data_IF_060276129552
#
_entry.id   IF_060276129552
#
_cell.length_a   1.000
_cell.length_b   1.000
_cell.length_c   1.000
_cell.angle_alpha   90.00
_cell.angle_beta   90.00
_cell.angle_gamma   90.00
#
_symmetry.space_group_name_H-M   'P 1'
#
loop_
_entity.id
_entity.type
_entity.pdbx_description
1 polymer ?
#
# COMPACT_ATOMS: atom_id res chain seq x y z
N UNK A 1 -3.59 4.24 -7.78
CA UNK A 1 -4.49 3.16 -7.72
C UNK A 1 -5.96 3.73 -7.08
N UNK A 2 -5.75 4.38 -5.71
CA UNK A 2 -7.11 4.58 -5.32
C UNK A 2 -7.83 5.74 -5.88
N UNK A 3 -7.56 6.80 -7.12
CA UNK A 3 -8.13 7.87 -7.85
C UNK A 3 -9.49 6.87 -8.46
N UNK A 4 -9.38 5.69 -9.02
CA UNK A 4 -10.79 5.02 -9.50
C UNK A 4 -11.74 4.73 -8.30
N UNK A 5 -11.12 4.49 -7.44
CA UNK A 5 -12.22 4.44 -6.23
C UNK A 5 -12.93 5.54 -5.71
N UNK A 6 -11.75 6.32 -4.99
CA UNK A 6 -12.75 8.06 -4.83
C UNK A 6 -13.32 8.67 -5.59
N UNK A 7 -13.22 8.52 -6.96
CA UNK A 7 -14.48 8.70 -7.90
C UNK A 7 -15.76 7.92 -7.70
N UNK A 8 -15.74 7.11 -6.84
CA UNK A 8 -17.44 6.49 -6.29
C UNK A 8 -17.82 7.16 -5.04
N UNK A 9 -17.21 7.81 -4.28
CA UNK A 9 -17.44 8.77 -3.23
C UNK A 9 -16.69 8.29 -1.75
N UNK A 10 -16.26 7.50 -2.16
CA UNK A 10 -15.24 7.13 -1.34
C UNK A 10 -13.97 8.54 -0.69
N UNK A 11 -14.74 8.66 0.97
CA UNK A 11 -13.77 9.41 1.19
C UNK A 11 -12.65 8.94 2.62
N UNK A 12 -11.49 8.83 2.05
CA UNK A 12 -10.74 8.33 2.68
C UNK A 12 -10.29 8.83 4.08
N UNK A 13 -10.56 9.87 4.25
CA UNK A 13 -10.20 9.93 6.03
C UNK A 13 -11.38 9.63 6.96
N UNK A 14 -12.80 9.22 6.63
CA UNK A 14 -13.06 8.52 7.05
C UNK A 14 -13.69 7.08 7.29
N UNK A 15 -12.82 6.46 5.97
CA UNK A 15 -13.68 4.74 5.17
C UNK A 15 -12.78 4.33 6.44
N UNK A 16 -13.54 2.97 7.00
CA UNK A 16 -12.54 2.22 7.71
C UNK A 16 -11.00 1.51 7.15
N UNK A 17 -11.53 1.10 5.94
CA UNK A 17 -10.31 0.83 4.84
C UNK A 17 -9.08 1.27 4.92
N UNK A 18 -9.10 2.36 4.95
CA UNK A 18 -7.92 3.46 4.60
C UNK A 18 -7.61 3.87 5.75
N UNK A 19 -8.49 3.98 6.94
CA UNK A 19 -8.03 4.50 8.49
C UNK A 19 -7.31 3.12 8.88
N UNK A 20 -7.70 1.85 8.89
CA UNK A 20 -6.85 0.81 9.53
C UNK A 20 -5.80 0.25 8.53
N UNK A 21 -5.88 0.31 7.27
CA UNK A 21 -4.71 0.09 6.54
C UNK A 21 -3.33 0.79 6.99
N UNK A 22 -3.55 2.80 6.90
CA UNK A 22 -2.49 3.06 7.26
C UNK A 22 -1.63 2.55 8.50
N UNK A 23 -2.19 2.13 9.73
CA UNK A 23 -1.67 1.99 11.19
C UNK A 23 -0.58 0.84 10.51
N UNK A 24 -0.62 -0.16 10.10
CA UNK A 24 0.61 -0.81 9.85
C UNK A 24 2.04 0.09 9.30
N UNK A 25 1.89 0.95 8.57
CA UNK A 25 2.20 1.86 7.67
C UNK A 25 2.78 2.69 8.89
N UNK A 26 1.97 3.34 9.57
CA UNK A 26 2.61 4.32 10.74
C UNK A 26 3.56 3.74 11.68
N UNK A 27 3.50 2.37 11.66
CA UNK A 27 4.38 1.60 12.65
C UNK A 27 5.98 0.86 11.99
N UNK A 28 5.94 1.28 10.97
CA UNK A 28 6.61 0.58 9.71
C UNK A 28 7.60 2.33 9.43
N UNK A 29 7.14 3.11 9.57
CA UNK A 29 7.64 5.14 9.32
C UNK A 29 8.47 4.94 10.84
N UNK A 30 7.53 4.70 12.10
CA UNK A 30 8.17 4.78 13.21
C UNK A 30 9.51 4.04 13.48
N UNK A 31 9.21 2.94 13.17
CA UNK A 31 10.66 2.13 12.97
C UNK A 31 11.82 2.38 11.92
N UNK A 32 11.71 2.84 10.84
CA UNK A 32 12.59 3.52 10.43
C UNK A 32 13.03 4.70 10.71
N UNK A 33 12.19 5.64 11.60
CA UNK A 33 12.73 6.70 12.44
C UNK A 33 13.20 6.64 13.60
N UNK A 34 13.44 5.43 13.83
CA UNK A 34 14.47 5.24 15.06
C UNK A 34 16.04 4.81 15.13
N UNK A 35 16.55 5.61 13.57
CA UNK A 35 17.56 5.70 13.56
C UNK A 35 18.03 7.37 13.62
N UNK A 36 17.30 7.78 13.82
CA UNK A 36 17.14 9.43 14.50
C UNK A 36 17.82 10.39 13.57
N UNK A 37 17.59 10.02 12.17
CA UNK A 37 18.03 11.02 11.24
C UNK A 37 16.53 11.00 10.55
N UNK A 38 16.33 12.41 10.36
CA UNK A 38 15.23 12.82 9.01
C UNK A 38 15.10 11.56 7.94
N UNK A 39 13.97 11.01 7.42
CA UNK A 39 13.25 10.28 6.67
C UNK A 39 12.97 10.72 5.37
N UNK A 40 13.16 9.98 4.05
CA UNK A 40 12.46 10.72 2.86
C UNK A 40 11.63 9.73 2.49
N UNK A 41 10.83 9.89 2.24
CA UNK A 41 9.34 9.16 2.11
C UNK A 41 9.78 8.74 0.73
N UNK A 42 8.66 7.72 -0.33
CA UNK A 42 9.18 7.54 -1.36
C UNK A 42 7.72 7.03 -1.77
N UNK A 43 6.59 7.47 -1.88
CA UNK A 43 5.48 6.86 -2.14
C UNK A 43 5.11 6.67 -3.37
N UNK A 44 5.08 5.53 -4.46
CA UNK A 44 5.26 4.72 -5.44
C UNK A 44 3.86 4.35 -5.74
N UNK A 45 3.18 4.64 -6.76
CA UNK A 45 1.63 5.05 -7.15
C UNK A 45 0.70 5.25 -6.20
N UNK A 46 1.29 6.28 -5.66
CA UNK A 46 0.78 7.27 -4.46
C UNK A 46 -0.71 7.91 -5.25
N UNK A 47 -1.07 7.80 -5.84
CA UNK A 47 -2.42 8.69 -6.33
C UNK A 47 -2.69 9.86 -5.95
N UNK A 48 -3.92 9.75 -4.79
CA UNK A 48 -4.16 10.87 -4.19
C UNK A 48 -2.87 11.26 -3.29
N UNK A 49 -2.23 10.65 -3.09
CA UNK A 49 -1.01 10.76 -1.78
C UNK A 49 -1.39 10.75 -0.32
N UNK A 50 -2.88 9.90 -0.44
CA UNK A 50 -3.19 9.39 1.38
C UNK A 50 -2.66 9.20 2.27
N UNK A 51 -1.76 8.17 2.02
CA UNK A 51 -1.11 7.51 3.40
C UNK A 51 0.37 8.23 2.95
N UNK A 52 1.18 9.02 2.22
CA UNK A 52 2.44 9.94 2.51
C UNK A 52 2.06 11.36 3.23
N UNK A 53 0.41 11.55 3.17
CA UNK A 53 0.38 12.77 4.03
C UNK A 53 -0.41 12.49 5.22
N UNK A 54 -1.00 11.34 5.46
CA UNK A 54 -0.85 10.63 7.01
C UNK A 54 0.50 10.42 7.71
N UNK A 55 1.67 10.44 7.05
CA UNK A 55 2.55 10.30 7.47
C UNK A 55 3.33 11.63 7.60
N UNK A 56 3.00 12.31 6.86
CA UNK A 56 3.55 13.79 6.92
C UNK A 56 2.96 14.36 8.25
N UNK A 57 1.11 13.99 8.40
CA UNK A 57 0.45 14.58 9.39
C UNK A 57 1.34 14.19 10.77
N UNK A 58 1.45 12.85 11.17
CA UNK A 58 1.78 12.45 12.31
C UNK A 58 3.39 12.21 12.67
N UNK A 59 4.64 12.17 11.43
CA UNK A 59 5.76 12.72 11.53
C UNK A 59 6.35 13.19 10.84
N UNK A 60 5.88 14.48 10.35
CA UNK A 60 6.63 15.76 9.52
C UNK A 60 7.38 16.51 10.11
N UNK A 61 7.31 16.58 11.54
CA UNK A 61 8.71 17.30 11.76
C UNK A 61 10.09 16.35 11.71
N UNK A 62 9.49 15.05 11.52
CA UNK A 62 11.00 14.22 11.39
C UNK A 62 11.49 13.53 9.94
N UNK A 63 10.57 14.27 8.89
CA UNK A 63 10.44 14.18 7.32
C UNK A 63 11.25 15.27 6.90
N UNK A 64 12.13 14.68 6.02
CA UNK A 64 13.17 15.51 5.36
C UNK A 64 12.19 16.21 4.00
N UNK A 65 11.88 15.18 3.50
CA UNK A 65 11.37 15.00 1.83
C UNK A 65 10.11 14.20 1.52
N UNK A 66 9.16 14.39 0.75
CA UNK A 66 7.94 13.51 0.37
C UNK A 66 8.11 13.06 -1.10
N UNK A 67 8.54 12.05 -1.73
CA UNK A 67 8.04 12.37 -3.17
C UNK A 67 6.36 11.31 -3.28
N UNK A 68 5.67 11.89 -4.54
CA UNK A 68 4.86 11.41 -4.47
C UNK A 68 4.67 10.75 -5.71
N UNK A 69 5.19 9.43 -6.47
CA UNK A 69 4.49 9.06 -7.70
C UNK A 69 3.61 8.58 -8.04
N UNK A 70 3.64 8.54 -9.24
CA UNK A 70 2.52 8.30 -9.58
C UNK A 70 2.23 9.01 -11.18
N UNK A 71 2.54 7.90 -12.02
CA UNK A 71 2.43 8.04 -14.01
C UNK A 71 0.84 9.23 -14.48
N UNK A 72 -0.03 9.16 -13.42
CA UNK A 72 -1.18 9.84 -13.68
C UNK A 72 -1.26 11.14 -12.89
N UNK A 73 -0.34 11.81 -12.80
CA UNK A 73 -0.17 12.96 -12.59
C UNK A 73 0.13 14.33 -13.58
N UNK A 74 -0.82 15.43 -13.82
CA UNK A 74 -0.24 16.44 -14.85
C UNK A 74 1.07 17.13 -14.17
N UNK A 75 1.11 17.63 -15.60
CA UNK A 75 2.29 18.78 -15.52
C UNK A 75 2.46 20.00 -14.57
N UNK A 76 0.70 20.54 -14.73
CA UNK A 76 0.38 21.40 -13.82
C UNK A 76 0.77 21.12 -12.38
N UNK A 77 0.64 20.33 -11.92
CA UNK A 77 0.58 19.59 -10.51
C UNK A 77 2.29 19.13 -10.01
N UNK A 78 2.92 18.70 -10.87
CA UNK A 78 4.28 18.62 -10.38
C UNK A 78 5.22 19.93 -10.69
N UNK A 79 4.78 20.53 -11.06
CA UNK A 79 5.36 22.10 -11.28
C UNK A 79 4.98 22.48 -10.11
N UNK A 80 3.52 22.43 -9.58
CA UNK A 80 3.14 23.36 -8.17
C UNK A 80 3.92 22.76 -6.97
N UNK A 81 4.29 21.21 -7.43
CA UNK A 81 5.08 21.04 -5.93
C UNK A 81 6.59 20.85 -6.30
N UNK A 82 7.03 20.88 -7.23
CA UNK A 82 8.77 21.15 -7.50
C UNK A 82 9.26 22.08 -6.44
N UNK A 83 10.34 21.08 -5.85
CA UNK A 83 10.98 21.26 -4.96
C UNK A 83 10.86 21.61 -3.68
N UNK A 84 9.05 21.57 -3.08
CA UNK A 84 8.21 21.85 -2.07
C UNK A 84 8.65 20.50 -1.20
N UNK A 85 8.32 20.28 0.04
CA UNK A 85 8.95 19.41 0.66
C UNK A 85 7.83 17.75 0.37
N UNK A 86 6.89 18.38 0.01
CA UNK A 86 5.78 17.24 -0.70
C UNK A 86 6.17 17.15 -2.31
N UNK A 87 6.40 16.56 -3.17
CA UNK A 87 6.74 16.47 -4.14
C UNK A 87 6.13 15.60 -5.03
N UNK A 88 5.12 15.92 -6.45
CA UNK A 88 4.79 15.07 -7.14
C UNK A 88 5.34 14.92 -8.29
N UNK A 89 5.64 13.41 -8.87
CA UNK A 89 7.05 12.78 -9.78
C UNK A 89 6.52 11.79 -10.33
N UNK A 90 7.04 12.07 -11.73
CA UNK A 90 6.53 10.54 -12.69
C UNK A 90 7.32 9.63 -12.62
N UNK A 91 8.49 9.95 -12.23
CA UNK A 91 9.60 8.63 -11.76
C UNK A 91 10.05 8.45 -10.13
N UNK A 92 10.37 7.38 -10.51
CA UNK A 92 11.32 7.13 -8.91
C UNK A 92 12.10 8.31 -8.91
N UNK A 93 12.71 8.76 -7.81
CA UNK A 93 14.32 9.59 -7.52
C UNK A 93 15.29 8.59 -8.37
N UNK A 94 16.26 9.31 -8.63
CA UNK A 94 17.24 8.71 -8.91
C UNK A 94 18.24 8.55 -7.41
N UNK A 95 17.99 9.04 -6.67
CA UNK A 95 18.62 8.61 -5.38
C UNK A 95 17.72 9.09 -4.40
N UNK A 96 17.70 7.32 -3.04
CA UNK A 96 16.93 7.36 -2.43
C UNK A 96 18.14 7.31 -1.21
N UNK A 97 18.07 8.17 0.35
CA UNK A 97 19.17 8.01 1.02
C UNK A 97 17.95 7.94 2.43
N UNK A 98 18.45 7.39 3.33
CA UNK A 98 18.01 7.28 4.55
C UNK A 98 15.79 7.32 4.69
N UNK A 99 16.18 6.09 3.18
CA UNK A 99 14.40 6.21 2.85
C UNK A 99 13.61 5.45 3.63
N UNK A 100 12.28 5.28 3.49
CA UNK A 100 10.77 4.24 3.28
C UNK A 100 10.15 4.58 1.86
N UNK A 101 10.48 3.86 1.26
CA UNK A 101 9.70 2.86 0.28
C UNK A 101 8.44 2.69 0.36
N UNK A 102 7.38 2.73 0.16
CA UNK A 102 5.99 2.75 0.16
C UNK A 102 5.40 2.31 -1.00
N UNK A 103 5.14 1.01 -1.27
CA UNK A 103 3.87 0.62 -2.43
C UNK A 103 2.64 0.07 -2.18
N UNK A 104 1.43 0.94 -1.88
CA UNK A 104 0.13 -0.09 -1.44
C UNK A 104 -0.48 -0.17 -2.39
N UNK A 105 -0.95 -1.42 -2.68
CA UNK A 105 -1.22 -2.02 -3.54
C UNK A 105 -0.92 -1.55 -5.43
N UNK A 106 -0.03 -1.71 -5.36
CA UNK A 106 1.15 -1.95 -7.04
C UNK A 106 1.14 -2.85 -7.72
N UNK A 107 2.33 -3.52 -6.54
CA UNK A 107 2.52 -4.53 -7.78
C UNK A 107 2.13 -5.33 -8.33
N UNK A 108 0.79 -5.75 -8.30
CA UNK A 108 -0.50 -6.14 -8.90
C UNK A 108 -0.90 -5.84 -10.37
N UNK A 109 -0.69 -4.30 -10.76
CA UNK A 109 -0.67 -3.76 -11.74
C UNK A 109 0.66 -3.89 -12.93
N UNK A 110 1.14 -4.08 -11.92
CA UNK A 110 2.56 -4.53 -13.20
C UNK A 110 2.69 -6.25 -13.51
N UNK A 111 3.43 -5.55 -14.79
CA UNK A 111 3.33 -7.32 -15.57
C UNK A 111 4.50 -7.74 -15.13
N UNK A 112 5.52 -7.18 -14.79
CA UNK A 112 6.55 -7.40 -14.20
C UNK A 112 7.20 -6.32 -12.98
N UNK A 113 6.54 -7.01 -12.06
CA UNK A 113 6.68 -6.71 -10.88
C UNK A 113 8.38 -6.69 -10.48
N UNK A 114 8.94 -7.51 -10.87
CA UNK A 114 10.66 -7.48 -10.58
C UNK A 114 11.74 -6.61 -11.01
N UNK A 115 11.15 -6.28 -12.39
CA UNK A 115 11.77 -5.07 -12.67
C UNK A 115 11.46 -3.46 -11.80
N UNK A 116 10.33 -3.24 -11.06
CA UNK A 116 9.75 -2.26 -10.86
C UNK A 116 11.09 -1.54 -9.06
N UNK A 117 11.11 -3.34 -8.22
CA UNK A 117 11.57 -3.74 -6.95
C UNK A 117 13.16 -3.56 -7.23
N UNK A 118 14.02 -3.44 -8.97
CA UNK A 118 15.24 -3.52 -8.78
C UNK A 118 15.43 -1.90 -9.44
N UNK A 119 14.42 -1.30 -9.92
CA UNK A 119 14.62 -0.12 -10.30
C UNK A 119 14.53 1.11 -9.15
N UNK A 120 13.60 0.46 -7.38
CA UNK A 120 13.96 0.88 -6.38
C UNK A 120 15.18 1.08 -5.69
N UNK A 121 15.78 -0.47 -5.84
CA UNK A 121 16.93 -1.33 -5.02
C UNK A 121 18.19 0.01 -6.01
N UNK A 122 18.04 0.04 -7.16
CA UNK A 122 19.22 0.77 -7.66
C UNK A 122 19.22 1.94 -7.22
N UNK A 123 17.80 2.75 -7.31
CA UNK A 123 17.83 4.25 -6.70
C UNK A 123 18.27 4.73 -5.13
N UNK A 124 18.08 3.43 -4.16
CA UNK A 124 18.77 3.55 -2.93
C UNK A 124 19.90 2.99 -2.69
N UNK A 125 20.23 4.06 -1.74
CA UNK A 125 21.89 4.31 -1.55
C UNK A 125 22.26 4.05 -0.24
N UNK A 126 23.21 3.14 0.51
CA UNK A 126 23.43 3.28 1.53
C UNK A 126 22.35 2.38 2.10
N UNK A 127 22.50 1.69 3.57
CA UNK A 127 22.03 0.81 4.42
C UNK A 127 20.57 1.11 5.20
N UNK A 128 20.36 1.94 5.10
CA UNK A 128 19.25 3.16 5.96
C UNK A 128 17.84 2.54 5.74
N UNK A 129 17.95 2.44 4.36
CA UNK A 129 16.25 2.42 3.21
C UNK A 129 15.27 1.16 4.00
N UNK A 130 14.57 1.18 3.93
CA UNK A 130 13.66 0.36 4.35
C UNK A 130 12.26 0.33 3.55
N UNK A 131 11.40 -0.76 3.49
CA UNK A 131 10.36 -0.75 2.36
C UNK A 131 9.13 -1.00 3.38
N UNK A 132 7.89 -0.60 2.42
CA UNK A 132 6.61 -1.64 3.12
C UNK A 132 5.89 -1.54 2.19
N UNK A 133 5.06 -2.75 1.61
CA UNK A 133 4.51 -3.45 0.79
C UNK A 133 2.98 -3.77 1.02
N UNK A 134 1.81 -3.42 0.24
CA UNK A 134 1.13 -4.03 0.33
C UNK A 134 0.63 -4.49 -1.02
N UNK A 135 -0.18 -5.71 -0.89
CA UNK A 135 -0.57 -6.22 -2.40
C UNK A 135 -1.85 -7.30 -1.97
N UNK A 136 -2.69 -7.28 -3.01
CA UNK A 136 -3.84 -8.33 -2.35
C UNK A 136 -3.85 -9.38 -2.33
N UNK A 137 -4.54 -10.48 -1.34
CA UNK A 137 -4.08 -11.54 -1.18
C UNK A 137 -4.87 -12.86 -1.85
N UNK A 138 -4.06 -13.47 -2.14
CA UNK A 138 -4.44 -15.13 -2.41
C UNK A 138 -5.31 -14.92 -3.95
N UNK A 139 -5.07 -15.91 -4.86
CA UNK A 139 -6.18 -16.18 -5.98
C UNK A 139 -7.14 -16.24 -5.92
N UNK A 140 -7.54 -17.43 -4.60
CA UNK A 140 -9.34 -17.69 -4.68
C UNK A 140 -9.56 -16.74 -4.37
N UNK A 141 -9.47 -15.15 -3.28
CA UNK A 141 -10.23 -14.30 -3.96
C UNK A 141 -10.37 -12.90 -5.16
N UNK A 142 -10.16 -13.69 -5.71
CA UNK A 142 -10.13 -13.11 -7.51
C UNK A 142 -11.69 -12.55 -7.90
N UNK A 143 -11.94 -11.68 -8.27
CA UNK A 143 -13.19 -11.51 -8.31
C UNK A 143 -13.38 -9.99 -9.54
N UNK A 144 -14.17 -9.45 -10.06
CA UNK A 144 -14.56 -8.90 -10.97
C UNK A 144 -14.40 -7.19 -10.68
N UNK A 145 -14.05 -7.36 -9.11
CA UNK A 145 -13.23 -6.17 -8.64
C UNK A 145 -11.48 -5.79 -8.73
N UNK A 146 -10.60 -6.81 -8.70
CA UNK A 146 -9.18 -7.26 -9.89
C UNK A 146 -9.66 -7.03 -11.34
N UNK A 147 -10.67 -7.53 -11.51
CA UNK A 147 -10.22 -7.32 -13.57
C UNK A 147 -11.09 -5.71 -13.70
N UNK A 148 -11.74 -4.91 -12.87
CA UNK A 148 -12.50 -3.82 -12.46
C UNK A 148 -11.36 -2.71 -12.68
N UNK A 149 -10.13 -3.03 -11.92
CA UNK A 149 -8.84 -2.37 -11.38
C UNK A 149 -7.51 -2.33 -12.00
N UNK A 150 -7.85 -3.90 -13.59
CA UNK A 150 -6.82 -4.71 -14.08
C UNK A 150 -5.39 -4.95 -13.34
N UNK A 151 -5.67 -5.46 -12.27
CA UNK A 151 -4.75 -6.20 -11.74
C UNK A 151 -4.42 -7.74 -12.61
N UNK A 152 -3.19 -7.99 -12.77
CA UNK A 152 -2.51 -9.29 -13.29
C UNK A 152 -2.61 -10.49 -12.02
N UNK A 153 -2.45 -10.50 -10.92
CA UNK A 153 -2.46 -11.58 -9.60
C UNK A 153 -2.51 -11.03 -8.31
N UNK A 154 -2.55 -11.79 -7.99
CA UNK A 154 -2.45 -11.72 -6.06
C UNK A 154 -1.38 -12.60 -5.45
N UNK A 155 -1.05 -11.78 -4.49
CA UNK A 155 -0.41 -12.51 -3.89
C UNK A 155 -0.35 -13.58 -2.88
N UNK A 156 1.16 -14.28 -2.54
CA UNK A 156 0.57 -15.27 -1.03
C UNK A 156 2.41 -14.74 -0.26
N UNK A 157 2.37 -14.58 0.94
CA UNK A 157 3.73 -14.45 1.55
C UNK A 157 5.01 -15.22 0.80
N UNK A 158 4.89 -16.52 0.42
CA UNK A 158 5.97 -16.77 0.13
C UNK A 158 6.37 -16.49 -1.80
N UNK A 159 5.46 -16.35 -2.11
CA UNK A 159 5.08 -15.35 -3.80
C UNK A 159 5.94 -13.99 -3.65
N UNK A 160 5.64 -13.27 -2.52
CA UNK A 160 5.88 -11.84 -2.63
C UNK A 160 7.27 -12.16 -1.95
N UNK A 161 7.61 -13.07 -1.12
CA UNK A 161 9.04 -12.97 -0.40
C UNK A 161 9.97 -13.29 -1.50
N UNK A 162 9.49 -14.37 -2.30
CA UNK A 162 10.51 -14.20 -3.33
C UNK A 162 10.67 -13.34 -4.22
N UNK A 163 10.12 -12.56 -5.09
CA UNK A 163 10.30 -11.97 -5.81
C UNK A 163 10.88 -10.76 -4.81
N UNK A 164 10.56 -10.45 -3.72
CA UNK A 164 11.02 -9.01 -3.21
C UNK A 164 12.95 -9.55 -2.93
N UNK A 165 13.31 -10.97 -2.79
CA UNK A 165 14.49 -11.73 -2.28
C UNK A 165 15.27 -11.57 -3.41
N UNK A 166 14.62 -11.94 -5.04
CA UNK A 166 14.84 -11.72 -6.05
C UNK A 166 15.74 -10.62 -6.22
N UNK A 167 14.75 -9.42 -6.06
CA UNK A 167 15.21 -7.87 -6.42
C UNK A 167 16.28 -7.14 -5.07
N UNK A 168 16.77 -7.97 -4.50
CA UNK A 168 17.55 -7.76 -3.31
C UNK A 168 17.34 -6.99 -2.11
N UNK A 169 15.91 -7.23 -1.99
CA UNK A 169 15.28 -6.70 -0.66
C UNK A 169 15.62 -7.66 0.29
N UNK A 170 15.42 -7.19 1.93
CA UNK A 170 15.53 -8.42 3.06
C UNK A 170 14.38 -8.41 3.31
N UNK A 171 13.62 -8.67 3.55
CA UNK A 171 12.07 -8.95 4.86
C UNK A 171 12.58 -9.40 5.75
N UNK A 172 12.00 -8.28 6.77
CA UNK A 172 11.71 -8.59 8.17
C UNK A 172 10.74 -9.47 8.59
N UNK A 173 9.71 -8.71 7.98
CA UNK A 173 8.22 -9.63 8.41
C UNK A 173 7.36 -9.61 6.76
N UNK A 174 6.63 -10.80 7.26
CA UNK A 174 5.32 -10.63 5.80
C UNK A 174 4.24 -11.48 6.83
N UNK A 175 3.16 -10.83 6.89
CA UNK A 175 2.46 -11.32 7.20
C UNK A 175 0.46 -11.00 6.10
N UNK A 176 -0.55 -11.10 6.94
CA UNK A 176 -1.65 -10.62 6.24
C UNK A 176 -2.53 -9.99 7.13
N UNK A 177 -3.38 -9.07 6.25
CA UNK A 177 -3.98 -7.83 7.15
C UNK A 177 -6.00 -8.49 6.99
N UNK A 178 -6.45 -8.16 7.76
CA UNK A 178 -8.00 -8.22 7.73
C UNK A 178 -8.14 -9.57 7.26
N UNK A 179 -7.86 -10.86 8.44
CA UNK A 179 -7.82 -12.33 9.04
C UNK A 179 -9.34 -12.49 8.85
N UNK A 180 -10.16 -11.39 10.23
CA UNK A 180 -11.06 -11.44 10.57
C UNK A 180 -12.12 -10.90 9.45
N UNK A 181 -11.92 -10.49 8.45
CA UNK A 181 -12.91 -10.75 7.18
C UNK A 181 -12.77 -11.45 6.22
N UNK A 182 -11.52 -12.60 6.33
CA UNK A 182 -11.06 -12.88 5.07
C UNK A 182 -12.19 -14.17 4.65
N UNK A 183 -13.64 -14.50 5.62
CA UNK A 183 -13.71 -16.07 5.59
C UNK A 183 -15.54 -15.17 4.52
N UNK A 184 -15.57 -13.93 5.08
CA UNK A 184 -17.13 -13.40 4.33
C UNK A 184 -16.56 -12.52 3.01
N UNK A 185 -15.53 -12.55 2.86
CA UNK A 185 -15.16 -11.78 1.50
C UNK A 185 -15.06 -13.14 0.46
N UNK A 186 -13.92 -14.07 1.11
CA UNK A 186 -14.03 -15.34 0.46
C UNK A 186 -15.05 -15.84 0.04
N UNK A 187 -16.56 -15.91 0.66
CA UNK A 187 -17.64 -16.62 0.50
C UNK A 187 -18.29 -15.58 0.03
N UNK A 188 -18.93 -14.15 -0.19
CA UNK A 188 -19.27 -13.22 -0.74
C UNK A 188 -18.50 -13.28 -2.51
N UNK A 189 -17.19 -13.89 -2.49
CA UNK A 189 -16.68 -13.17 -4.03
C UNK A 189 -16.69 -14.41 -4.87
N UNK A 190 -17.03 -15.84 -3.96
CA UNK A 190 -17.45 -16.74 -4.49
C UNK A 190 -18.33 -16.89 -4.89
N UNK A 191 -19.48 -16.94 -4.47
CA UNK A 191 -20.50 -16.46 -4.89
C UNK A 191 -20.88 -15.58 -5.98
N UNK A 192 -20.46 -14.50 -5.85
CA UNK A 192 -20.66 -13.20 -7.12
C UNK A 192 -19.92 -13.89 -8.56
N UNK A 193 -18.58 -14.83 -7.85
CA UNK A 193 -18.60 -15.25 -9.19
C UNK A 193 -19.31 -16.43 -10.01
N UNK A 194 -19.72 -17.15 -8.97
CA UNK A 194 -20.68 -18.34 -9.79
C UNK A 194 -22.01 -17.48 -10.62
N UNK A 195 -22.16 -16.34 -10.26
CA UNK A 195 -23.45 -15.70 -11.10
C UNK A 195 -22.40 -14.86 -12.35
N UNK A 196 -20.80 -15.02 -12.25
CA UNK A 196 -20.99 -14.02 -13.69
C UNK A 196 -21.21 -12.38 -13.58
N UNK A 197 -20.84 -11.80 -12.04
CA UNK A 197 -21.39 -10.43 -12.71
C UNK A 197 -20.28 -9.00 -12.82
N UNK A 198 -20.69 -8.67 -13.65
CA UNK A 198 -20.57 -6.93 -14.81
C UNK A 198 -19.03 -7.34 -13.63
N UNK A 199 -17.51 -6.60 -14.15
CA UNK A 199 -16.57 -6.13 -12.79
C UNK A 199 -17.40 -5.00 -12.99
N UNK A 200 -16.80 -4.61 -11.07
CA UNK A 200 -17.24 -3.32 -10.87
C UNK A 200 -16.40 -3.39 -9.58
N UNK A 201 -15.99 -1.72 -9.07
CA UNK A 201 -15.29 -1.47 -7.26
C UNK A 201 -16.48 -2.21 -6.52
N UNK A 202 -15.97 -2.53 -5.89
CA UNK A 202 -16.13 -3.13 -4.29
C UNK A 202 -16.20 -2.30 -3.16
N UNK A 203 -15.54 -0.80 -3.42
CA UNK A 203 -15.49 0.37 -2.39
C UNK A 203 -16.33 0.96 -2.69
N UNK A 204 -17.13 1.49 -1.40
CA UNK A 204 -18.54 1.84 -1.32
C UNK A 204 -18.67 2.62 -0.35
N UNK A 205 -19.18 4.27 -0.50
CA UNK A 205 -19.61 4.67 1.14
C UNK A 205 -20.39 3.77 2.16
N UNK A 206 -19.99 3.53 3.26
CA UNK A 206 -20.92 2.51 4.34
C UNK A 206 -21.73 3.53 5.10
N UNK A 207 -22.74 2.94 5.72
CA UNK A 207 -23.44 3.40 6.41
C UNK A 207 -22.55 3.85 7.90
N UNK A 208 -22.79 5.11 8.61
CA UNK A 208 -21.57 5.33 9.60
C UNK A 208 -21.53 4.40 10.49
N UNK A 209 -22.64 3.70 10.72
CA UNK A 209 -22.85 2.79 12.20
C UNK A 209 -21.57 1.53 11.72
N UNK A 210 -21.98 1.08 10.60
CA UNK A 210 -20.79 -0.20 9.88
C UNK A 210 -19.75 0.42 9.67
N UNK A 211 -19.61 1.36 8.75
CA UNK A 211 -17.63 2.14 9.19
C UNK A 211 -17.68 1.66 9.98
N UNK A 212 -18.13 2.41 11.58
CA UNK A 212 -17.21 3.00 12.83
C UNK A 212 -16.91 1.20 13.69
N UNK A 213 -17.83 0.45 13.28
CA UNK A 213 -17.80 -0.95 13.76
C UNK A 213 -16.40 -1.89 13.04
N UNK A 214 -16.52 -1.65 11.84
CA UNK A 214 -15.45 -2.57 11.04
C UNK A 214 -13.99 -1.72 11.10
N UNK A 215 -14.10 -0.65 11.30
CA UNK A 215 -12.55 0.12 11.89
C UNK A 215 -12.44 -0.10 12.89
N UNK A 216 -13.28 -0.07 14.30
CA UNK A 216 -12.58 -0.67 15.40
C UNK A 216 -12.42 -2.44 15.31
N UNK A 217 -13.22 -2.83 14.83
CA UNK A 217 -12.68 -4.46 14.80
C UNK A 217 -11.14 -4.43 13.73
N UNK A 218 -10.82 -3.47 12.62
CA UNK A 218 -9.79 -4.05 11.91
C UNK A 218 -8.37 -3.09 12.59
N UNK A 219 -9.09 -1.68 13.53
CA UNK A 219 -8.04 -1.68 14.19
C UNK A 219 -7.74 -2.07 15.73
N UNK A 220 -8.62 -3.25 16.12
CA UNK A 220 -8.10 -4.14 16.79
C UNK A 220 -6.67 -5.36 16.56
N UNK A 221 -7.08 -5.82 15.23
CA UNK A 221 -6.86 -6.42 14.65
C UNK A 221 -5.07 -6.39 14.25
N UNK A 222 -5.16 -5.01 13.51
CA UNK A 222 -4.05 -4.40 13.22
C UNK A 222 -2.76 -4.36 14.64
N UNK A 223 -3.60 -4.33 15.85
CA UNK A 223 -2.63 -4.56 16.88
C UNK A 223 -1.60 -5.46 16.67
N UNK A 224 -1.86 -6.96 16.06
CA UNK A 224 -1.73 -8.55 16.10
C UNK A 224 -1.65 -8.48 15.12
N UNK A 225 -1.48 -8.10 13.92
CA UNK A 225 -1.39 -8.32 12.33
C UNK A 225 -0.24 -8.93 12.49
N UNK A 226 0.67 -8.51 12.43
CA UNK A 226 2.12 -8.91 12.23
C UNK A 226 2.74 -10.51 12.68
N UNK A 227 1.68 -10.83 13.86
CA UNK A 227 1.87 -12.60 13.73
C UNK A 227 0.93 -13.19 13.06
N UNK A 228 0.10 -12.84 11.99
CA UNK A 228 -1.12 -13.30 11.19
C UNK A 228 -0.19 -14.10 9.98
N UNK A 229 0.20 -15.11 9.84
CA UNK A 229 0.73 -15.51 8.59
C UNK A 229 0.15 -16.87 7.79
N UNK A 230 -1.21 -16.71 8.00
CA UNK A 230 -2.16 -17.91 7.61
C UNK A 230 -3.02 -17.28 6.99
N UNK A 231 -3.58 -16.21 7.13
CA UNK A 231 -4.67 -15.84 5.75
C UNK A 231 -5.17 -14.31 5.86
N UNK A 232 -5.65 -13.96 5.22
CA UNK A 232 -6.20 -12.67 5.11
C UNK A 232 -6.54 -11.91 3.46
N UNK A 233 -6.82 -10.72 3.68
CA UNK A 233 -7.05 -9.76 2.36
C UNK A 233 -6.17 -9.79 1.66
N UNK A 234 -5.43 -9.03 2.59
CA UNK A 234 -3.94 -8.00 1.99
C UNK A 234 -2.73 -8.70 2.47
N UNK A 235 -1.52 -8.92 1.39
CA UNK A 235 -0.26 -9.47 1.90
C UNK A 235 0.44 -8.06 2.17
N UNK A 236 1.21 -8.49 3.10
CA UNK A 236 2.53 -7.14 3.67
C UNK A 236 4.20 -7.85 3.34
N UNK A 237 4.74 -7.08 2.96
CA UNK A 237 6.14 -7.30 3.31
C UNK A 237 6.60 -5.81 3.54
N UNK A 238 7.65 -5.78 4.55
CA UNK A 238 8.39 -4.94 5.31
C UNK A 238 10.04 -5.64 5.36
N UNK A 239 10.48 -4.41 5.53
CA UNK A 239 12.44 -4.59 5.64
C UNK A 239 13.31 -3.85 5.66
N UNK A 240 14.29 -4.20 5.04
CA UNK A 240 15.12 -3.44 4.50
C UNK A 240 15.47 -3.69 2.68
N UNK A 241 16.23 -2.61 2.25
CA UNK A 241 16.28 -1.95 0.65
C UNK A 241 18.10 -2.50 0.65
#
# INVERSE_FOLDING_TARGET
MDLKELENGVNPDVHWYYQSKKLPLLRAAQRALAGGKPLTIVDIGSGSGFFALELEKRFGAQIAKIYLVDTGYSEGEMTATRGAKIEKVHAIPARIENGLVVLMDVLEHLGNDLQMLQSVKAACVGDNNSFFITVPAFQSLWSGHDVFLGHYRRYQIPMLRDVLRQAGFRCISNYYLYGGLFPLVWSVRRFRNYFKREPSSNMRPLNGLVNKMLLALNALEMKVSSANTFFGVTCVGEGKI
#
